data_IF_719252932972
#
_entry.id   IF_719252932972
#
_cell.length_a   1.000
_cell.length_b   1.000
_cell.length_c   1.000
_cell.angle_alpha   90.00
_cell.angle_beta   90.00
_cell.angle_gamma   90.00
#
_symmetry.space_group_name_H-M   'P 1'
#
loop_
_entity.id
_entity.type
_entity.pdbx_description
1 polymer ?
#
# COMPACT_ATOMS: atom_id res chain seq x y z
N UNK A 1 34.75 8.69 55.74
CA UNK A 1 33.87 7.94 54.72
C UNK A 1 33.53 8.23 53.61
N UNK A 2 33.56 8.36 52.59
CA UNK A 2 33.33 8.42 51.24
C UNK A 2 32.26 7.32 50.67
N UNK A 3 30.83 7.39 50.52
CA UNK A 3 30.18 6.87 49.96
C UNK A 3 30.03 6.84 48.58
N UNK A 4 30.65 5.92 47.28
CA UNK A 4 30.71 6.02 45.84
C UNK A 4 29.16 5.51 45.58
N UNK A 5 28.18 6.50 45.23
CA UNK A 5 26.76 5.88 44.46
C UNK A 5 26.96 5.13 43.53
N UNK A 6 27.16 4.67 42.74
CA UNK A 6 26.84 3.42 41.95
C UNK A 6 25.49 3.50 41.29
N UNK A 7 25.43 4.82 40.52
CA UNK A 7 24.28 4.43 39.49
C UNK A 7 23.85 3.08 38.53
N UNK A 8 23.36 2.73 38.83
CA UNK A 8 23.02 1.27 37.57
C UNK A 8 22.87 1.82 36.58
N UNK A 9 23.82 1.86 34.99
CA UNK A 9 23.21 1.91 33.92
C UNK A 9 22.40 1.15 33.38
N UNK A 10 21.01 1.62 33.42
CA UNK A 10 19.83 0.36 32.53
C UNK A 10 20.22 0.40 30.76
N UNK A 11 20.98 -0.02 30.59
CA UNK A 11 21.42 -0.58 29.45
C UNK A 11 19.94 -1.07 28.64
N UNK A 12 18.93 0.02 28.23
CA UNK A 12 18.15 -0.26 27.20
C UNK A 12 18.14 -0.83 25.93
N UNK A 13 18.50 -2.19 25.64
CA UNK A 13 18.94 -2.98 24.65
C UNK A 13 17.47 -2.75 24.27
N UNK A 14 17.15 -2.18 23.33
CA UNK A 14 16.49 -1.58 21.76
C UNK A 14 16.28 -2.62 21.38
N UNK A 15 15.25 -3.02 20.95
CA UNK A 15 15.33 -4.51 19.47
C UNK A 15 15.17 -3.58 18.55
N UNK A 16 16.80 -3.22 17.46
CA UNK A 16 15.60 -2.85 16.13
C UNK A 16 15.35 -3.82 15.67
N UNK A 17 13.66 -3.78 15.17
CA UNK A 17 12.86 -4.37 14.67
C UNK A 17 13.15 -4.26 12.88
N UNK A 18 13.56 -5.09 12.78
CA UNK A 18 13.55 -4.60 10.80
C UNK A 18 12.30 -5.03 10.42
N UNK A 19 11.61 -4.44 9.76
CA UNK A 19 10.62 -3.78 8.93
C UNK A 19 10.90 -5.05 7.77
N UNK A 20 9.94 -5.67 7.59
CA UNK A 20 9.60 -6.90 6.67
C UNK A 20 9.32 -6.10 5.23
N UNK A 21 9.53 -6.35 4.24
CA UNK A 21 8.87 -5.37 2.78
C UNK A 21 7.93 -6.06 3.24
N UNK A 22 6.89 -6.93 3.32
CA UNK A 22 5.52 -7.01 3.49
C UNK A 22 4.97 -5.69 4.48
N UNK A 23 5.45 -5.88 5.57
CA UNK A 23 5.30 -4.66 6.50
C UNK A 23 5.19 -3.63 5.99
N UNK A 24 6.32 -3.03 5.56
CA UNK A 24 6.80 -1.92 4.72
C UNK A 24 5.42 -1.38 3.72
N UNK A 25 5.02 -2.40 2.86
CA UNK A 25 3.78 -2.65 1.62
C UNK A 25 2.66 -2.07 2.16
N UNK A 26 2.18 -2.81 3.40
CA UNK A 26 0.76 -2.73 4.21
C UNK A 26 1.14 -1.26 4.48
N UNK A 27 2.30 -1.00 5.69
CA UNK A 27 1.88 0.90 6.01
C UNK A 27 1.81 1.35 5.14
N UNK A 28 2.68 1.49 3.79
CA UNK A 28 2.62 2.59 2.25
C UNK A 28 1.18 2.48 1.84
N UNK A 29 0.90 0.94 2.31
CA UNK A 29 -1.23 1.05 1.55
C UNK A 29 -1.92 1.72 2.86
N UNK A 30 -1.74 1.79 3.97
CA UNK A 30 -2.26 2.12 4.91
C UNK A 30 -2.09 3.52 4.90
N UNK A 31 -0.98 4.35 5.05
CA UNK A 31 -1.16 5.91 4.72
C UNK A 31 -0.95 6.25 3.59
N UNK A 32 -1.33 5.45 2.47
CA UNK A 32 -2.44 6.05 1.05
C UNK A 32 -3.74 6.41 1.10
N UNK A 33 -3.98 5.07 1.64
CA UNK A 33 -5.21 5.56 2.22
C UNK A 33 -5.87 7.01 2.61
N UNK A 34 -4.80 6.84 3.95
CA UNK A 34 -4.71 8.12 4.86
C UNK A 34 -5.05 9.28 4.41
N UNK A 35 -4.08 9.66 2.89
CA UNK A 35 -3.69 10.66 2.06
C UNK A 35 -5.14 10.91 0.54
N UNK A 36 -5.42 10.23 0.59
CA UNK A 36 -6.36 10.00 -0.28
C UNK A 36 -7.79 10.68 -0.25
N UNK A 37 -8.03 10.89 -1.41
CA UNK A 37 -9.41 12.19 -1.65
C UNK A 37 -10.38 11.27 -0.62
N UNK A 38 -11.74 12.04 0.31
CA UNK A 38 -12.61 11.31 0.89
C UNK A 38 -13.43 10.22 -0.44
N UNK A 39 -13.38 10.50 -1.42
CA UNK A 39 -13.95 9.62 -2.57
C UNK A 39 -13.40 8.20 -2.78
N UNK A 40 -12.34 8.07 -2.68
CA UNK A 40 -11.50 7.12 -3.01
C UNK A 40 -11.94 5.55 -2.15
N UNK A 41 -12.19 4.67 -2.19
CA UNK A 41 -12.90 3.88 -2.64
C UNK A 41 -12.07 2.51 -2.13
N UNK A 42 -11.22 2.60 -2.48
CA UNK A 42 -9.47 2.03 -2.48
C UNK A 42 -7.89 2.89 -2.38
N UNK A 43 -7.10 2.02 -1.70
CA UNK A 43 -5.77 2.84 -1.96
C UNK A 43 -4.79 1.31 -2.29
N UNK A 44 -3.85 1.26 -3.29
CA UNK A 44 -3.24 0.08 -3.67
C UNK A 44 -1.83 0.81 -3.87
N UNK A 45 -0.89 -0.09 -3.52
CA UNK A 45 0.30 -0.18 -3.59
C UNK A 45 0.88 -1.21 -4.09
N UNK A 46 1.36 -1.39 -5.09
CA UNK A 46 2.18 -1.86 -6.12
C UNK A 46 3.50 -2.08 -6.73
N UNK A 47 4.32 -3.40 -6.56
CA UNK A 47 5.51 -3.44 -7.80
C UNK A 47 5.35 -4.71 -8.96
N UNK A 48 5.76 -3.53 -10.10
CA UNK A 48 5.46 -4.57 -10.93
C UNK A 48 4.60 -4.46 -12.37
N UNK A 49 4.79 -4.38 -13.21
CA UNK A 49 3.70 -4.09 -14.47
C UNK A 49 2.54 -4.17 -14.22
N UNK A 50 1.50 -3.24 -14.46
CA UNK A 50 0.55 -2.98 -14.40
C UNK A 50 -0.27 -2.32 -14.83
N UNK A 51 -1.62 -1.94 -14.75
CA UNK A 51 -2.58 -1.22 -15.86
C UNK A 51 -2.56 0.07 -15.26
N UNK A 52 -2.38 0.57 -14.38
CA UNK A 52 -2.57 1.85 -13.17
C UNK A 52 -1.53 2.65 -13.94
N UNK A 53 -0.54 2.57 -14.78
CA UNK A 53 0.67 3.85 -15.45
C UNK A 53 0.92 2.62 -16.83
N UNK A 54 0.69 1.54 -17.70
CA UNK A 54 0.65 1.37 -18.59
C UNK A 54 -0.82 1.70 -19.39
N UNK A 55 -0.98 1.91 -20.60
CA UNK A 55 -1.64 1.44 -21.66
C UNK A 55 -2.17 0.24 -21.97
N UNK A 56 -1.68 -0.68 -21.13
CA UNK A 56 -2.88 -2.12 -20.99
C UNK A 56 -3.64 -1.84 -19.78
N UNK A 57 -4.74 -2.78 -20.06
CA UNK A 57 -5.81 -3.24 -19.26
C UNK A 57 -6.67 -2.28 -19.19
N UNK A 58 -7.84 -2.09 -18.12
CA UNK A 58 -9.34 -1.31 -18.35
C UNK A 58 -9.15 -0.31 -17.18
N UNK A 59 -7.91 -0.03 -16.75
CA UNK A 59 -8.16 1.16 -15.60
C UNK A 59 -8.46 2.56 -16.29
N UNK A 60 -9.19 2.82 -15.43
CA UNK A 60 -9.86 4.43 -15.68
C UNK A 60 -9.33 5.26 -15.41
N UNK A 61 -8.26 6.22 -15.54
CA UNK A 61 -7.47 7.08 -15.75
C UNK A 61 -8.26 8.05 -15.12
N UNK A 62 -9.14 8.33 -15.49
CA UNK A 62 -9.47 9.94 -15.38
C UNK A 62 -9.41 10.79 -13.84
N UNK A 63 -8.84 11.59 -13.42
CA UNK A 63 -8.84 12.45 -11.98
C UNK A 63 -9.79 12.54 -11.34
N UNK A 64 -11.64 11.70 -12.05
CA UNK A 64 -12.06 11.58 -11.02
C UNK A 64 -12.60 10.32 -10.60
N UNK A 65 -11.74 9.07 -11.47
CA UNK A 65 -12.04 7.92 -10.33
C UNK A 65 -10.19 7.22 -9.99
N UNK A 66 -9.47 8.26 -10.28
CA UNK A 66 -8.26 7.62 -9.77
C UNK A 66 -7.15 8.74 -9.81
N UNK A 67 -6.15 8.29 -8.62
CA UNK A 67 -5.04 9.27 -8.73
C UNK A 67 -3.28 8.81 -8.27
N UNK A 68 -2.17 9.22 -8.86
CA UNK A 68 -1.31 8.69 -8.30
C UNK A 68 -0.96 9.10 -6.81
N UNK A 69 -0.54 8.96 -5.63
CA UNK A 69 0.07 9.25 -4.80
C UNK A 69 0.60 9.55 -4.32
N UNK A 70 1.64 8.55 -4.31
CA UNK A 70 3.17 8.34 -3.74
C UNK A 70 3.83 7.20 -4.41
N UNK A 71 5.52 7.94 -4.66
CA UNK A 71 6.06 6.59 -4.67
C UNK A 71 6.86 5.83 -3.34
N UNK A 72 7.19 4.94 -3.26
CA UNK A 72 8.03 4.75 -1.82
C UNK A 72 8.95 3.67 -2.00
N UNK A 73 9.78 3.53 -1.14
CA UNK A 73 10.93 2.35 -1.29
C UNK A 73 11.15 1.48 -0.43
N UNK A 74 10.18 0.39 -0.16
CA UNK A 74 10.52 -0.85 0.45
C UNK A 74 11.61 -2.21 0.51
N UNK A 75 12.61 -1.57 0.77
CA UNK A 75 13.99 -2.82 0.82
C UNK A 75 14.58 -2.70 -0.54
N UNK A 76 14.47 -1.71 -1.07
CA UNK A 76 14.82 -2.13 -2.64
C UNK A 76 14.03 -2.21 -3.99
N UNK A 77 12.41 -2.18 -3.18
CA UNK A 77 12.09 -2.27 -4.31
C UNK A 77 10.74 -0.89 -4.41
N UNK A 78 10.69 -0.12 -5.50
CA UNK A 78 9.71 0.81 -5.96
C UNK A 78 8.26 0.40 -6.21
N UNK A 79 7.41 1.22 -5.55
CA UNK A 79 5.98 1.04 -4.97
C UNK A 79 5.05 2.06 -5.65
N UNK A 80 4.81 1.85 -6.45
CA UNK A 80 3.66 2.97 -7.10
C UNK A 80 2.10 3.10 -6.28
N UNK A 81 1.83 3.82 -5.66
CA UNK A 81 0.59 3.54 -4.87
C UNK A 81 -0.49 4.93 -5.39
N UNK A 82 -1.36 4.24 -5.77
CA UNK A 82 -2.40 5.84 -6.15
C UNK A 82 -3.86 5.20 -5.74
N UNK A 83 -4.64 5.87 -5.48
CA UNK A 83 -6.17 5.12 -5.45
C UNK A 83 -6.99 5.22 -6.45
N UNK A 84 -7.89 4.72 -6.38
CA UNK A 84 -9.43 4.33 -7.06
C UNK A 84 -10.80 4.49 -6.28
N UNK A 85 -11.73 4.97 -7.29
CA UNK A 85 -13.11 5.21 -7.06
C UNK A 85 -13.85 4.03 -8.29
N UNK A 86 -14.69 3.80 -8.05
CA UNK A 86 -15.89 2.95 -8.69
C UNK A 86 -16.51 4.08 -9.36
N UNK A 87 -17.20 3.86 -10.87
CA UNK A 87 -16.25 2.32 -11.45
C UNK A 87 -15.17 2.13 -11.70
N UNK A 88 -14.14 1.68 -11.51
CA UNK A 88 -13.01 1.23 -11.70
C UNK A 88 -12.17 -0.07 -11.91
N UNK A 89 -10.96 -0.31 -12.55
CA UNK A 89 -10.70 -2.42 -12.39
C UNK A 89 -8.88 -1.49 -12.81
N UNK A 90 -8.38 -1.85 -11.51
CA UNK A 90 -6.93 -2.75 -11.66
C UNK A 90 -6.90 -3.68 -12.03
N UNK A 91 -5.68 -4.18 -12.81
CA UNK A 91 -4.91 -4.93 -12.80
C UNK A 91 -3.30 -5.08 -13.08
N UNK A 92 -2.75 -6.50 -12.73
CA UNK A 92 -1.34 -6.34 -12.77
C UNK A 92 -1.01 -7.62 -13.15
N UNK A 93 -0.18 -7.76 -14.03
CA UNK A 93 0.49 -9.05 -14.55
C UNK A 93 1.80 -9.59 -13.98
N UNK A 94 3.03 -8.83 -12.96
CA UNK A 94 3.46 -9.62 -12.18
C UNK A 94 3.32 -10.09 -10.98
N UNK A 95 4.03 -10.33 -9.85
CA UNK A 95 3.64 -11.08 -8.75
C UNK A 95 2.78 -10.40 -7.87
N UNK A 96 1.99 -11.12 -6.88
CA UNK A 96 0.89 -10.26 -5.89
C UNK A 96 0.67 -10.97 -4.82
N UNK A 97 2.16 -11.31 -4.11
CA UNK A 97 2.32 -12.22 -3.31
C UNK A 97 2.21 -10.45 -2.21
N UNK A 98 2.39 -10.55 -0.64
CA UNK A 98 2.12 -9.80 0.40
C UNK A 98 3.35 -8.48 -0.14
N UNK A 99 4.49 -9.57 -0.36
CA UNK A 99 5.76 -8.39 -0.87
C UNK A 99 5.79 -8.14 -1.88
N UNK A 100 4.78 -8.16 -2.62
CA UNK A 100 4.64 -6.80 -3.99
C UNK A 100 3.03 -5.99 -4.15
N UNK A 101 2.10 -6.43 -3.68
CA UNK A 101 1.05 -6.08 -3.41
C UNK A 101 0.02 -5.59 -2.29
N UNK A 102 -0.23 -4.72 -2.05
CA UNK A 102 -0.70 -4.49 -0.56
C UNK A 102 -1.82 -3.00 -0.81
N UNK A 103 -3.02 -3.29 -0.49
CA UNK A 103 -4.07 -2.03 -0.56
C UNK A 103 -4.97 -2.40 0.84
N UNK A 104 -5.81 -1.19 0.60
CA UNK A 104 -6.61 -0.84 1.85
C UNK A 104 -7.71 -0.21 1.33
N UNK A 105 -9.13 -0.74 1.54
CA UNK A 105 -10.21 -0.43 1.53
C UNK A 105 -11.19 0.38 2.47
N UNK A 106 -11.75 1.61 1.88
CA UNK A 106 -12.38 2.32 2.59
C UNK A 106 -13.76 2.27 2.92
N UNK A 107 -13.98 1.03 1.83
CA UNK A 107 -15.48 0.41 1.78
C UNK A 107 -15.66 -0.92 1.22
N UNK A 108 -16.72 -1.51 0.91
CA UNK A 108 -16.75 -3.07 0.57
C UNK A 108 -17.07 -2.70 -1.12
N UNK A 109 -16.88 -1.92 -1.59
CA UNK A 109 -17.51 -1.28 -3.07
C UNK A 109 -16.26 -2.20 -3.86
N UNK A 110 -15.04 -2.53 -3.49
CA UNK A 110 -13.73 -3.45 -4.02
C UNK A 110 -13.74 -4.39 -3.83
N UNK A 111 -13.31 -5.52 -5.04
CA UNK A 111 -13.27 -6.77 -4.70
C UNK A 111 -11.83 -7.14 -5.33
N UNK A 112 -11.33 -7.97 -4.28
CA UNK A 112 -9.64 -8.70 -4.63
C UNK A 112 -9.98 -9.72 -5.44
N UNK A 113 -9.50 -10.13 -6.87
CA UNK A 113 -9.66 -10.99 -7.38
C UNK A 113 -8.43 -11.86 -8.07
N UNK A 114 -7.74 -12.50 -6.87
CA UNK A 114 -6.15 -12.83 -7.43
C UNK A 114 -6.47 -13.70 -8.83
N UNK A 115 -7.06 -14.81 -8.88
CA UNK A 115 -7.00 -15.27 -10.01
C UNK A 115 -7.08 -15.09 -11.35
N UNK A 116 -7.83 -13.56 -11.32
CA UNK A 116 -8.23 -12.60 -12.47
C UNK A 116 -6.62 -11.46 -12.53
N UNK A 117 -5.59 -11.60 -11.52
CA UNK A 117 -4.80 -11.10 -11.47
C UNK A 117 -5.65 -8.92 -11.33
N UNK A 118 -6.42 -9.02 -10.29
CA UNK A 118 -7.22 -7.74 -10.93
C UNK A 118 -8.11 -7.16 -9.52
N UNK A 119 -7.90 -6.03 -9.09
CA UNK A 119 -9.04 -5.27 -8.19
C UNK A 119 -9.91 -4.74 -8.83
N UNK A 120 -11.45 -4.96 -7.99
CA UNK A 120 -12.64 -4.33 -9.09
C UNK A 120 -13.25 -3.08 -8.67
N UNK A 121 -13.43 -2.40 -8.49
CA UNK A 121 -14.65 -1.37 -7.42
C UNK A 121 -15.53 -1.07 -8.40
N UNK A 122 -16.91 -1.45 -7.72
CA UNK A 122 -18.55 -1.50 -8.36
C UNK A 122 -19.54 -0.53 -7.50
N UNK A 123 -20.09 0.00 -8.08
CA UNK A 123 -21.23 0.53 -7.36
C UNK A 123 -22.02 -0.93 -6.54
N UNK A 124 -22.03 -0.76 -5.05
CA UNK A 124 -23.15 -1.65 -4.94
C UNK A 124 -24.89 -1.11 -4.57
N UNK A 125 -25.60 -2.15 -4.88
CA UNK A 125 -27.15 -1.86 -5.31
C UNK A 125 -27.45 -2.28 -3.59
#
# INVERSE_FOLDING_TARGET
>A
MQIFNLLPIFALLGVVYAETRGECLEREAAASIASAPYEADIAICYHGHNSAYSNEGNTNKSSEQFGGLRWADCHGIGLDCFWMKTYNIFQYWGDAGSDNLAFVKRNDKCEYKPVDKSIWCHEYH
#
